data_IF_921594171487
#
_entry.id   IF_921594171487
#
_cell.length_a   1.000
_cell.length_b   1.000
_cell.length_c   1.000
_cell.angle_alpha   90.00
_cell.angle_beta   90.00
_cell.angle_gamma   90.00
#
_symmetry.space_group_name_H-M   'P 1'
#
loop_
_entity.id
_entity.type
_entity.pdbx_description
1 polymer ?
#
# COMPACT_ATOMS: atom_id res chain seq x y z
N UNK A 1 -14.38 15.17 -8.58
CA UNK A 1 -14.50 13.61 -8.55
C UNK A 1 -12.80 13.07 -7.67
N UNK A 2 -13.24 12.82 -6.27
CA UNK A 2 -11.80 11.82 -5.97
C UNK A 2 -11.36 10.82 -6.26
N UNK A 3 -9.98 11.08 -6.30
CA UNK A 3 -9.14 9.97 -7.31
C UNK A 3 -9.09 9.13 -5.72
N UNK A 4 -9.56 7.89 -5.65
CA UNK A 4 -8.85 6.95 -4.97
C UNK A 4 -8.29 5.91 -5.71
N UNK A 5 -7.45 5.98 -4.70
CA UNK A 5 -5.82 4.39 -4.94
C UNK A 5 -6.34 3.89 -3.69
N UNK A 6 -6.10 2.28 -4.06
CA UNK A 6 -6.06 1.26 -2.74
C UNK A 6 -4.64 0.55 -3.32
N UNK A 7 -3.91 0.57 -2.27
CA UNK A 7 -2.12 -0.01 -2.26
C UNK A 7 -2.61 -1.19 -0.82
N UNK A 8 -2.05 -1.90 -1.40
CA UNK A 8 -2.09 -3.63 -0.49
C UNK A 8 -0.57 -3.82 0.39
N UNK A 9 -0.37 -4.10 1.53
CA UNK A 9 0.43 -4.34 2.20
C UNK A 9 1.21 -5.72 1.41
N UNK A 10 2.30 -6.22 1.45
CA UNK A 10 2.47 -7.83 0.90
C UNK A 10 1.55 -8.45 1.80
N UNK A 11 1.17 -8.89 2.53
CA UNK A 11 0.20 -10.18 3.59
C UNK A 11 -1.32 -9.65 3.19
N UNK A 12 -1.48 -8.08 2.80
CA UNK A 12 -2.69 -8.57 2.59
C UNK A 12 -3.36 -7.81 1.26
N UNK A 13 -2.05 -8.46 -0.02
CA UNK A 13 -3.13 -8.34 -1.64
C UNK A 13 -3.92 -8.90 -1.40
N UNK A 14 -4.09 -10.67 -1.33
CA UNK A 14 -5.22 -11.19 -1.68
C UNK A 14 -6.46 -10.44 -1.26
N UNK A 15 -6.92 -10.21 -0.30
CA UNK A 15 -7.61 -9.47 0.50
C UNK A 15 -8.06 -8.26 -0.13
N UNK A 16 -7.32 -7.25 -0.19
CA UNK A 16 -7.41 -6.31 -0.95
C UNK A 16 -7.48 -6.26 -2.58
N UNK A 17 -7.40 -6.83 -3.19
CA UNK A 17 -8.02 -7.21 -4.18
C UNK A 17 -9.74 -8.29 -4.01
N UNK A 18 -9.81 -8.41 -3.27
CA UNK A 18 -11.62 -9.35 -3.07
C UNK A 18 -12.00 -7.62 -3.08
N UNK A 19 -11.39 -6.87 -1.82
CA UNK A 19 -12.07 -5.70 -1.51
C UNK A 19 -12.30 -4.66 -2.81
N UNK A 20 -11.02 -4.64 -3.62
CA UNK A 20 -10.94 -4.33 -5.37
C UNK A 20 -11.84 -4.95 -6.13
N UNK A 21 -12.24 -5.51 -6.49
CA UNK A 21 -13.58 -6.30 -7.09
C UNK A 21 -14.56 -6.23 -7.04
N UNK A 22 -15.21 -6.23 -5.42
CA UNK A 22 -16.25 -6.05 -4.89
C UNK A 22 -16.59 -4.59 -5.50
N UNK A 23 -16.01 -3.96 -5.56
CA UNK A 23 -16.23 -2.26 -5.28
C UNK A 23 -15.75 -1.25 -6.81
N UNK A 24 -15.37 -2.50 -7.83
CA UNK A 24 -15.22 -2.37 -9.11
C UNK A 24 -14.38 -1.23 -9.46
N UNK A 25 -13.22 -1.16 -8.16
CA UNK A 25 -11.59 -0.56 -8.55
C UNK A 25 -10.72 -1.51 -8.83
N UNK A 26 -9.54 -0.76 -9.51
CA UNK A 26 -8.01 -1.58 -9.63
C UNK A 26 -7.87 -1.24 -8.79
N UNK A 27 -7.07 -2.57 -8.16
CA UNK A 27 -5.57 -2.17 -6.85
C UNK A 27 -4.32 -1.42 -7.50
N UNK A 28 -4.21 -0.69 -7.22
CA UNK A 28 -2.99 0.51 -7.05
C UNK A 28 -1.79 -0.31 -7.23
N UNK A 29 -0.85 -0.04 -7.65
CA UNK A 29 0.36 -0.50 -8.66
C UNK A 29 1.30 -0.13 -7.53
N UNK A 30 2.08 -1.34 -6.54
CA UNK A 30 3.04 -0.93 -5.61
C UNK A 30 4.21 -1.72 -5.62
N UNK A 31 5.47 -1.35 -5.71
CA UNK A 31 6.66 -2.39 -5.65
C UNK A 31 6.75 -3.08 -4.15
N UNK A 32 7.06 -3.97 -3.68
CA UNK A 32 7.68 -4.00 -2.51
C UNK A 32 8.77 -5.26 -2.17
N UNK A 33 9.77 -4.53 -2.28
CA UNK A 33 11.43 -5.04 -2.56
C UNK A 33 11.76 -5.40 -1.13
N UNK A 34 12.71 -6.54 -0.60
CA UNK A 34 13.12 -6.94 0.72
C UNK A 34 14.61 -7.44 0.32
N UNK A 35 15.84 -6.32 0.95
CA UNK A 35 16.92 -6.56 0.46
C UNK A 35 17.55 -7.35 1.49
N UNK A 36 18.79 -8.33 0.89
CA UNK A 36 19.36 -9.24 1.87
C UNK A 36 19.56 -8.60 3.45
N UNK A 37 19.93 -7.54 3.67
CA UNK A 37 19.97 -6.91 5.36
C UNK A 37 18.87 -6.62 5.74
N UNK A 38 17.72 -7.22 5.48
CA UNK A 38 16.82 -6.60 6.02
C UNK A 38 15.95 -5.23 5.91
N UNK A 39 16.34 -4.66 4.71
CA UNK A 39 16.16 -3.45 4.38
C UNK A 39 14.90 -3.33 3.63
N UNK A 40 13.57 -2.80 3.85
CA UNK A 40 12.48 -3.02 3.02
C UNK A 40 12.53 -1.47 2.06
N UNK A 41 11.98 -1.99 1.05
CA UNK A 41 12.01 -0.90 -0.04
C UNK A 41 10.26 -1.10 -0.76
N UNK A 42 9.71 0.15 -0.81
CA UNK A 42 8.41 0.21 -1.20
C UNK A 42 8.76 1.36 -2.29
N UNK A 43 7.82 0.92 -3.33
CA UNK A 43 7.74 2.29 -4.71
C UNK A 43 6.58 1.89 -4.92
N UNK A 44 5.90 3.32 -5.17
CA UNK A 44 4.46 3.23 -5.67
C UNK A 44 4.85 3.56 -6.83
N UNK A 45 3.95 2.70 -7.90
CA UNK A 45 4.27 2.56 -9.33
C UNK A 45 3.47 3.49 -10.38
N UNK A 46 2.68 4.01 -9.70
CA UNK A 46 1.58 5.30 -10.32
C UNK A 46 1.57 6.05 -9.42
N UNK A 47 0.64 7.29 -10.32
CA UNK A 47 0.32 9.07 -9.55
C UNK A 47 -0.19 8.73 -8.78
N UNK A 48 0.18 9.35 -7.34
CA UNK A 48 -1.23 9.21 -6.08
C UNK A 48 -1.08 10.83 -5.97
N UNK A 49 -0.97 11.47 -6.50
CA UNK A 49 -0.96 13.14 -6.62
C UNK A 49 -2.07 13.08 -6.33
N UNK A 50 -2.64 14.43 -5.78
CA UNK A 50 -3.87 14.48 -5.34
C UNK A 50 -4.76 13.71 -5.37
N UNK A 51 -4.66 12.23 -4.98
CA UNK A 51 -5.05 11.32 -4.61
C UNK A 51 -5.66 10.68 -3.18
N UNK A 52 -6.95 10.42 -2.72
CA UNK A 52 -7.21 10.00 -1.57
C UNK A 52 -6.49 8.65 -1.99
N UNK A 53 -5.48 8.51 -0.76
CA UNK A 53 -4.82 7.14 -0.95
C UNK A 53 -5.21 6.08 0.40
N UNK A 54 -5.71 4.51 0.18
CA UNK A 54 -6.10 3.90 0.90
C UNK A 54 -5.09 2.74 0.97
N UNK A 55 -4.53 2.49 2.51
CA UNK A 55 -3.44 1.34 2.34
C UNK A 55 -3.89 0.50 3.14
N UNK A 56 -4.10 -0.84 2.73
CA UNK A 56 -4.48 -2.27 4.01
C UNK A 56 -3.37 -2.83 3.78
N UNK A 57 -3.88 -3.60 5.66
CA UNK A 57 -2.69 -4.53 5.74
C UNK A 57 -3.41 -4.81 6.49
N UNK A 58 -2.75 -6.36 7.05
CA UNK A 58 -3.25 -7.47 7.98
C UNK A 58 -2.57 -7.19 8.91
N UNK A 59 -3.28 -7.89 10.15
CA UNK A 59 -2.05 -7.76 11.62
C UNK A 59 -2.04 -9.11 11.89
N UNK A 60 -1.67 -10.21 11.13
CA UNK A 60 -1.18 -11.53 11.24
C UNK A 60 0.12 -11.38 11.87
N UNK A 61 0.74 -12.78 12.40
CA UNK A 61 2.42 -12.45 13.11
C UNK A 61 2.52 -12.96 11.31
N UNK A 62 4.28 -12.11 11.49
CA UNK A 62 4.77 -11.26 12.62
C UNK A 62 3.92 -10.38 12.52
N UNK A 63 3.94 -9.63 13.98
CA UNK A 63 3.33 -8.26 14.13
C UNK A 63 4.23 -7.15 13.47
N UNK A 64 5.13 -6.99 14.60
CA UNK A 64 6.13 -6.37 14.07
C UNK A 64 6.55 -5.69 12.39
N UNK A 65 6.98 -6.95 11.66
CA UNK A 65 6.95 -6.91 10.74
C UNK A 65 5.56 -6.19 9.67
N UNK A 66 4.44 -6.35 9.88
CA UNK A 66 3.03 -5.85 9.46
C UNK A 66 3.20 -4.67 9.87
N UNK A 67 3.27 -4.25 11.13
CA UNK A 67 3.56 -2.79 11.26
C UNK A 67 4.41 -2.18 10.39
N UNK A 68 5.68 -2.55 10.16
CA UNK A 68 6.91 -1.71 9.65
C UNK A 68 6.58 -2.25 8.26
N UNK A 69 5.83 -2.87 7.89
CA UNK A 69 5.75 -2.46 6.47
C UNK A 69 4.50 -1.71 5.85
N UNK A 70 3.48 -1.29 6.73
CA UNK A 70 2.73 -0.78 7.33
C UNK A 70 3.05 0.80 6.84
N UNK A 71 3.73 1.27 8.17
CA UNK A 71 4.41 2.50 7.95
C UNK A 71 5.37 2.90 7.22
N UNK A 72 6.40 1.78 6.18
CA UNK A 72 7.06 2.00 5.48
C UNK A 72 6.46 2.64 3.86
N UNK A 73 4.97 1.92 3.81
CA UNK A 73 4.27 2.19 2.88
C UNK A 73 3.16 3.42 2.46
N UNK A 74 3.43 3.66 4.09
CA UNK A 74 2.78 4.94 4.45
C UNK A 74 3.43 6.50 4.16
N UNK A 75 4.95 6.24 4.24
CA UNK A 75 6.01 6.91 4.01
C UNK A 75 6.14 6.91 2.53
N UNK A 76 6.18 6.07 1.90
CA UNK A 76 6.38 6.01 0.24
C UNK A 76 4.79 6.69 0.21
N UNK A 77 3.91 6.41 -0.11
CA UNK A 77 2.84 7.52 -0.50
C UNK A 77 2.81 8.99 0.12
N UNK A 78 2.99 9.36 1.49
CA UNK A 78 3.88 10.48 1.34
C UNK A 78 4.73 11.38 0.44
N UNK A 79 5.65 10.36 0.12
CA UNK A 79 6.73 10.73 -0.71
C UNK A 79 6.01 11.25 -2.28
N UNK A 80 5.19 10.24 -2.64
CA UNK A 80 4.45 10.96 -3.44
C UNK A 80 3.29 11.53 -3.91
N UNK A 81 3.16 12.88 -2.13
CA UNK A 81 2.48 13.73 -2.58
C UNK A 81 0.93 12.83 -2.65
N UNK A 82 0.57 12.24 -2.08
CA UNK A 82 -1.03 11.75 -2.02
C UNK A 82 -1.70 12.91 -0.77
N UNK A 83 -2.78 13.07 -1.84
CA UNK A 83 -3.73 14.27 -0.72
C UNK A 83 -3.44 13.94 0.47
N UNK A 84 -4.71 12.51 0.76
CA UNK A 84 -4.84 12.02 1.89
C UNK A 84 -4.27 10.92 2.21
N UNK A 85 -3.97 10.36 3.19
CA UNK A 85 -3.82 8.52 3.37
C UNK A 85 -4.24 8.26 4.65
#
# INVERSE_FOLDING_TARGET
>A
MNNIKIFACPSAEKFTQEICDYLNLKIGKISHLKFKNDNNFVQILETVRQSDVYIIQTVEPPVNERIMELLITIDAAKRASAKNI
#
